data_IF_985847977486
#
_entry.id   IF_985847977486
#
_cell.length_a   1.000
_cell.length_b   1.000
_cell.length_c   1.000
_cell.angle_alpha   90.00
_cell.angle_beta   90.00
_cell.angle_gamma   90.00
#
_symmetry.space_group_name_H-M   'P 1'
#
loop_
_entity.id
_entity.type
_entity.pdbx_description
1 polymer ?
#
# COMPACT_ATOMS: atom_id res chain seq x y z
N UNK A 1 -17.81 2.73 10.22
CA UNK A 1 -16.25 2.54 9.44
C UNK A 1 -14.95 2.97 10.01
N UNK A 2 -14.83 4.33 10.75
CA UNK A 2 -13.46 4.73 11.03
C UNK A 2 -12.99 4.14 12.23
N UNK A 3 -13.94 3.95 13.48
CA UNK A 3 -13.71 3.65 14.64
C UNK A 3 -13.78 1.84 14.88
N UNK A 4 -14.20 1.03 13.93
CA UNK A 4 -13.93 -0.45 13.78
C UNK A 4 -12.52 -0.65 12.99
N UNK A 5 -12.81 0.19 12.04
CA UNK A 5 -11.12 -0.05 11.61
C UNK A 5 -9.69 0.58 12.37
N UNK A 6 -9.93 1.18 13.01
CA UNK A 6 -9.14 1.41 14.26
C UNK A 6 -8.66 0.70 15.26
N UNK A 7 -10.16 -0.03 15.53
CA UNK A 7 -10.32 -1.17 16.46
C UNK A 7 -9.43 -2.03 15.93
N UNK A 8 -9.61 -2.56 14.86
CA UNK A 8 -8.99 -3.67 14.32
C UNK A 8 -7.53 -3.57 14.09
N UNK A 9 -6.99 -2.73 13.48
CA UNK A 9 -5.55 -1.93 13.75
C UNK A 9 -4.59 -2.01 14.98
N UNK A 10 -5.17 -1.35 15.88
CA UNK A 10 -5.10 -1.48 16.93
C UNK A 10 -5.03 -2.70 18.00
N UNK A 11 -6.02 -3.93 18.01
CA UNK A 11 -6.40 -4.72 18.10
C UNK A 11 -5.54 -6.36 17.87
N UNK A 12 -5.39 -6.20 16.41
CA UNK A 12 -4.56 -7.18 15.51
C UNK A 12 -3.21 -7.30 15.95
N UNK A 13 -2.06 -7.61 15.91
CA UNK A 13 -0.73 -7.57 15.97
C UNK A 13 -0.48 -7.93 14.42
N UNK A 14 0.30 -6.70 13.76
CA UNK A 14 0.88 -6.64 12.60
C UNK A 14 1.32 -7.80 11.51
N UNK A 15 2.08 -8.94 12.14
CA UNK A 15 1.93 -10.02 11.11
C UNK A 15 0.43 -10.99 10.79
N UNK A 16 -0.54 -10.87 11.78
CA UNK A 16 -1.74 -11.10 11.57
C UNK A 16 -2.38 -10.18 10.52
N UNK A 17 -2.28 -9.27 10.28
CA UNK A 17 -2.43 -8.05 9.70
C UNK A 17 -2.00 -8.52 8.14
N UNK A 18 -0.93 -8.69 8.24
CA UNK A 18 -0.03 -9.03 6.65
C UNK A 18 -1.01 -10.60 6.16
N UNK A 19 -1.14 -11.29 6.87
CA UNK A 19 -1.68 -12.71 6.35
C UNK A 19 -2.76 -12.08 6.02
N UNK A 20 -3.91 -11.66 6.32
CA UNK A 20 -5.62 -11.06 6.63
C UNK A 20 -5.63 -10.47 5.09
N UNK A 21 -4.88 -9.72 4.94
CA UNK A 21 -4.76 -8.88 4.04
C UNK A 21 -4.58 -8.91 2.43
N UNK A 22 -3.63 -10.23 2.29
CA UNK A 22 -3.53 -11.18 1.09
C UNK A 22 -5.34 -11.75 0.88
N UNK A 23 -6.11 -12.11 1.23
CA UNK A 23 -7.30 -12.58 1.50
C UNK A 23 -8.25 -11.51 0.97
N UNK A 24 -8.14 -10.39 2.11
CA UNK A 24 -9.21 -9.47 2.20
C UNK A 24 -8.78 -8.61 0.97
N UNK A 25 -7.43 -8.13 0.17
CA UNK A 25 -7.08 -7.90 -1.00
C UNK A 25 -8.50 -7.78 -2.35
N UNK A 26 -8.28 -9.10 -3.08
CA UNK A 26 -9.26 -9.32 -4.17
C UNK A 26 -10.77 -8.62 -3.86
N UNK A 27 -11.17 -9.12 -2.56
CA UNK A 27 -12.69 -8.76 -2.09
C UNK A 27 -12.57 -7.16 -1.81
N UNK A 28 -11.69 -6.48 -1.59
CA UNK A 28 -11.60 -4.89 -1.11
C UNK A 28 -11.65 -4.36 -2.27
N UNK A 29 -10.84 -4.69 -3.39
CA UNK A 29 -10.87 -4.36 -4.70
C UNK A 29 -12.19 -4.49 -5.55
N UNK A 30 -12.64 -5.81 -5.84
CA UNK A 30 -13.76 -5.76 -6.28
C UNK A 30 -15.12 -4.92 -5.97
N UNK A 31 -15.10 -4.79 -4.33
CA UNK A 31 -16.53 -3.73 -3.99
C UNK A 31 -16.11 -2.36 -3.88
N UNK A 32 -15.20 -2.13 -3.85
CA UNK A 32 -14.38 -0.67 -3.99
C UNK A 32 -14.27 -0.06 -5.66
N UNK A 33 -13.66 -1.13 -6.50
CA UNK A 33 -14.14 -0.69 -7.86
C UNK A 33 -14.62 0.34 -8.31
N UNK A 34 -14.19 1.36 -9.17
CA UNK A 34 -14.69 2.47 -9.10
C UNK A 34 -13.87 2.93 -10.22
N UNK A 35 -14.46 4.75 -10.81
CA UNK A 35 -13.36 5.60 -12.07
C UNK A 35 -13.41 7.00 -11.12
N UNK A 36 -13.35 6.86 -9.46
CA UNK A 36 -12.91 8.31 -9.28
C UNK A 36 -11.74 8.04 -8.69
N UNK A 37 -10.72 7.24 -8.52
CA UNK A 37 -9.31 7.39 -8.27
C UNK A 37 -8.84 6.36 -8.91
N UNK A 38 -7.36 6.73 -9.57
CA UNK A 38 -6.80 5.72 -9.94
C UNK A 38 -5.24 5.31 -9.41
N UNK A 39 -5.01 4.21 -8.83
CA UNK A 39 -3.62 3.66 -8.66
C UNK A 39 -2.92 3.63 -9.30
N UNK A 40 -1.54 4.56 -9.34
CA UNK A 40 -0.69 4.67 -10.75
C UNK A 40 0.25 3.26 -10.67
N UNK A 41 0.23 2.22 -9.54
CA UNK A 41 0.80 1.60 -9.29
C UNK A 41 0.27 -0.02 -10.02
N UNK A 42 -0.82 -0.38 -9.87
CA UNK A 42 -1.94 -1.27 -10.37
C UNK A 42 -2.62 -1.09 -11.69
N UNK A 43 -2.49 0.43 -12.05
CA UNK A 43 -4.08 1.22 -13.49
C UNK A 43 -5.03 0.76 -12.90
N UNK A 44 -5.01 0.36 -11.86
CA UNK A 44 -6.90 0.02 -11.67
C UNK A 44 -7.63 1.39 -10.89
N UNK A 45 -8.88 1.62 -11.21
CA UNK A 45 -9.78 2.48 -10.66
C UNK A 45 -10.84 1.85 -9.81
N UNK A 46 -10.66 2.95 -8.56
CA UNK A 46 -11.76 2.82 -6.98
C UNK A 46 -12.14 3.95 -7.31
N UNK A 47 -13.65 3.38 -6.65
CA UNK A 47 -14.63 4.52 -6.17
C UNK A 47 -14.15 5.53 -4.31
N UNK A 48 -13.81 4.75 -3.82
CA UNK A 48 -12.82 5.31 -2.74
C UNK A 48 -11.73 4.79 -1.86
N UNK A 49 -10.81 5.51 -1.28
CA UNK A 49 -9.50 4.91 -0.63
C UNK A 49 -9.80 4.60 0.67
N UNK A 50 -9.07 3.56 1.14
CA UNK A 50 -9.59 3.30 2.76
C UNK A 50 -8.64 3.79 3.78
N UNK A 51 -9.39 4.51 4.89
CA UNK A 51 -8.82 5.37 5.71
C UNK A 51 -7.88 4.72 6.82
N UNK A 52 -6.57 5.23 7.00
CA UNK A 52 -5.29 5.48 7.18
C UNK A 52 -5.21 5.85 8.47
N UNK A 53 -4.21 5.83 9.42
CA UNK A 53 -3.37 6.25 10.35
C UNK A 53 -3.37 5.84 11.16
N UNK A 54 -2.10 6.23 12.11
CA UNK A 54 -1.90 6.49 13.28
C UNK A 54 -2.11 7.28 14.13
N UNK A 55 -3.37 7.30 15.40
CA UNK A 55 -3.54 8.56 16.23
C UNK A 55 -4.75 9.38 15.29
N UNK A 56 -4.55 9.89 14.16
CA UNK A 56 -5.17 10.90 13.35
C UNK A 56 -5.80 9.91 11.98
N UNK A 57 -6.48 9.68 11.86
CA UNK A 57 -7.16 8.40 10.40
C UNK A 57 -7.53 9.74 9.75
N UNK A 58 -6.72 9.53 8.15
CA UNK A 58 -7.08 10.32 7.12
C UNK A 58 -8.14 9.08 6.13
N UNK A 59 -9.08 10.24 5.68
CA UNK A 59 -9.17 9.57 4.72
C UNK A 59 -9.06 9.39 3.52
N UNK A 60 -9.34 8.63 2.75
CA UNK A 60 -8.98 7.88 0.97
C UNK A 60 -7.55 8.16 1.20
N UNK A 61 -6.58 6.91 1.70
CA UNK A 61 -5.32 7.37 2.09
C UNK A 61 -4.85 5.61 1.27
N UNK A 62 -5.16 4.83 1.73
CA UNK A 62 -5.02 3.63 1.41
C UNK A 62 -5.90 2.78 0.35
N UNK A 63 -4.79 2.29 -0.80
CA UNK A 63 -5.30 1.88 -1.91
C UNK A 63 -6.04 0.48 -1.44
N UNK A 64 -7.03 0.36 -2.04
CA UNK A 64 -8.14 -1.31 -1.38
C UNK A 64 -7.47 -2.46 -2.16
N UNK A 65 -6.71 -2.10 -3.67
CA UNK A 65 -5.86 -3.46 -3.87
C UNK A 65 -4.31 -3.47 -3.60
N UNK A 66 -3.46 -2.30 -3.64
CA UNK A 66 -1.81 -2.55 -3.39
C UNK A 66 -2.01 -2.40 -2.19
N UNK A 67 -2.56 -1.73 -1.02
CA UNK A 67 -2.68 -1.13 0.11
C UNK A 67 -1.24 -0.41 0.07
N UNK A 68 -1.20 0.59 -1.15
CA UNK A 68 -0.28 1.23 -0.96
C UNK A 68 -0.89 2.86 -0.24
N UNK A 69 -0.04 3.59 0.27
CA UNK A 69 -0.16 5.15 0.85
C UNK A 69 0.08 5.91 -0.07
N UNK A 70 -0.11 6.98 -0.08
CA UNK A 70 -0.02 8.33 -0.94
C UNK A 70 0.94 8.34 -1.48
N UNK A 71 2.49 8.51 -0.35
CA UNK A 71 3.93 8.56 -0.51
C UNK A 71 4.56 7.46 -1.18
N UNK A 72 3.98 6.21 -1.13
CA UNK A 72 4.36 5.11 -2.56
C UNK A 72 3.85 5.06 -3.74
N UNK A 73 2.65 6.09 -3.91
CA UNK A 73 2.11 6.12 -5.15
C UNK A 73 2.89 7.28 -6.03
N UNK A 74 3.63 8.15 -5.11
CA UNK A 74 4.43 9.51 -5.54
C UNK A 74 5.77 8.75 -5.64
N UNK A 75 6.23 8.04 -4.88
CA UNK A 75 7.67 7.61 -5.26
C UNK A 75 7.37 6.52 -6.46
N UNK A 76 6.55 6.04 -6.51
CA UNK A 76 6.54 5.28 -7.75
C UNK A 76 6.31 5.68 -9.30
N UNK A 77 5.70 6.83 -8.75
CA UNK A 77 5.62 7.69 -10.32
C UNK A 77 6.73 8.45 -10.17
N UNK A 78 8.10 8.70 -9.59
CA UNK A 78 9.10 9.42 -9.23
C UNK A 78 10.29 8.28 -9.75
N UNK A 79 10.16 7.00 -9.25
CA UNK A 79 10.68 5.88 -9.84
C UNK A 79 10.86 5.57 -11.35
N UNK A 80 9.26 5.66 -12.11
CA UNK A 80 8.89 5.84 -13.55
C UNK A 80 9.09 6.74 -13.84
N UNK A 81 9.18 7.81 -13.62
CA UNK A 81 9.24 9.04 -14.82
C UNK A 81 10.84 9.02 -14.82
N UNK A 82 11.21 9.53 -13.86
CA UNK A 82 12.67 9.79 -13.30
C UNK A 82 13.78 9.50 -13.69
N UNK A 83 13.50 8.22 -13.38
CA UNK A 83 14.67 7.20 -13.00
C UNK A 83 14.58 5.93 -13.91
N UNK A 84 15.41 5.48 -14.64
CA UNK A 84 15.61 4.29 -15.73
C UNK A 84 15.31 2.95 -14.86
N UNK A 85 14.81 3.18 -13.55
CA UNK A 85 14.70 2.33 -12.64
C UNK A 85 14.11 0.71 -13.04
N UNK A 86 13.15 0.70 -14.07
CA UNK A 86 12.56 -0.56 -14.70
C UNK A 86 12.70 -0.92 -16.10
N UNK A 87 13.48 0.29 -16.68
CA UNK A 87 13.95 0.41 -18.31
C UNK A 87 15.37 -0.19 -18.17
N UNK A 88 15.83 0.02 -17.48
CA UNK A 88 17.66 -0.32 -17.82
C UNK A 88 17.45 -2.00 -17.18
N UNK A 89 17.90 -2.71 -18.29
CA UNK A 89 18.04 -4.47 -18.26
C UNK A 89 19.28 -4.86 -17.76
N UNK A 90 20.09 -3.59 -16.65
CA UNK A 90 21.03 -3.71 -15.94
C UNK A 90 20.67 -4.45 -14.98
N UNK A 91 21.05 -5.51 -14.66
CA UNK A 91 20.84 -6.36 -13.88
C UNK A 91 21.14 -5.89 -12.35
N UNK A 92 20.10 -5.94 -11.92
CA UNK A 92 20.13 -6.14 -10.08
C UNK A 92 21.17 -6.21 -9.58
N UNK A 93 22.34 -5.75 -9.79
CA UNK A 93 24.06 -5.70 -9.07
C UNK A 93 23.68 -4.98 -8.10
N UNK A 94 23.25 -5.47 -6.86
CA UNK A 94 23.38 -4.54 -5.50
C UNK A 94 22.29 -3.76 -5.16
N UNK A 95 21.10 -4.43 -5.24
CA UNK A 95 20.00 -3.97 -4.02
C UNK A 95 20.63 -5.04 -2.80
N UNK A 96 22.08 -4.71 -2.43
CA UNK A 96 22.46 -5.31 -1.33
C UNK A 96 21.75 -5.77 -0.17
N UNK A 97 21.32 -7.34 -0.30
CA UNK A 97 20.58 -7.52 1.30
C UNK A 97 21.41 -7.34 2.23
N UNK A 98 21.07 -6.24 2.79
CA UNK A 98 21.50 -5.79 4.09
C UNK A 98 19.74 -5.79 4.51
N UNK A 99 19.33 -6.68 4.84
CA UNK A 99 18.30 -7.46 5.86
C UNK A 99 18.90 -5.86 6.78
N UNK A 100 18.11 -4.78 6.68
CA UNK A 100 17.70 -3.71 8.27
C UNK A 100 17.47 -4.54 9.06
N UNK A 101 18.15 -5.58 9.58
CA UNK A 101 17.92 -6.28 11.28
C UNK A 101 17.27 -5.25 11.95
N UNK A 102 16.02 -4.77 12.05
CA UNK A 102 15.20 -4.43 13.20
C UNK A 102 15.43 -5.45 14.32
N UNK A 103 16.09 -4.98 15.20
CA UNK A 103 16.71 -5.29 16.29
C UNK A 103 16.12 -4.67 17.21
N UNK A 104 14.76 -5.07 17.69
CA UNK A 104 14.31 -4.45 19.07
C UNK A 104 14.94 -3.84 20.19
N UNK A 105 14.49 -2.41 20.30
CA UNK A 105 14.79 -1.57 21.46
C UNK A 105 13.33 -1.69 22.10
#
# INVERSE_FOLDING_TARGET
MKKLFKLILNTIPRPLLIRLSYVIRPVLAFFLKGNTFTDPIDGKGFKSFLPYGYGQQRNNVLSPSTLSLERHRLLWLYLKNETDFFSSEKKSASFCSRTVFFETL
#
